data_IF_003246141222
#
_entry.id   IF_003246141222
#
_cell.length_a   1.000
_cell.length_b   1.000
_cell.length_c   1.000
_cell.angle_alpha   90.00
_cell.angle_beta   90.00
_cell.angle_gamma   90.00
#
_symmetry.space_group_name_H-M   'P 1'
#
loop_
_entity.id
_entity.type
_entity.pdbx_description
1 polymer ?
#
# COMPACT_ATOMS: atom_id res chain seq x y z
N UNK A 1 -22.99 15.18 8.31
CA UNK A 1 -22.14 15.94 6.61
C UNK A 1 -21.63 15.17 6.08
N UNK A 2 -20.93 15.21 4.98
CA UNK A 2 -19.65 14.71 4.19
C UNK A 2 -18.28 15.29 4.60
N UNK A 3 -17.19 14.12 5.03
CA UNK A 3 -15.93 14.81 4.43
C UNK A 3 -15.58 15.99 3.71
N UNK A 4 -14.88 16.54 4.39
CA UNK A 4 -14.67 17.93 2.75
C UNK A 4 -12.75 17.79 2.49
N UNK A 5 -12.28 16.74 3.35
CA UNK A 5 -10.86 15.92 2.88
C UNK A 5 -10.94 15.09 3.25
N UNK A 6 -9.33 14.73 3.12
CA UNK A 6 -9.04 13.23 3.25
C UNK A 6 -8.51 13.19 5.45
N UNK A 7 -7.87 14.66 5.40
CA UNK A 7 -7.55 14.60 7.12
C UNK A 7 -8.87 14.25 7.82
N UNK A 8 -10.02 15.01 7.51
CA UNK A 8 -11.35 14.57 8.25
C UNK A 8 -11.46 13.23 8.56
N UNK A 9 -11.24 11.90 7.77
CA UNK A 9 -11.23 10.85 7.65
C UNK A 9 -10.53 10.18 8.32
N UNK A 10 -9.36 10.90 7.75
CA UNK A 10 -7.95 10.07 9.21
C UNK A 10 -8.64 10.26 10.47
N UNK A 11 -8.50 11.42 10.86
CA UNK A 11 -9.29 12.22 12.22
C UNK A 11 -10.29 10.97 12.81
N UNK A 12 -11.34 10.75 11.89
CA UNK A 12 -12.24 9.76 12.34
C UNK A 12 -11.60 8.65 12.89
N UNK A 13 -11.10 7.88 11.99
CA UNK A 13 -10.50 6.90 11.75
C UNK A 13 -10.18 6.57 12.87
N UNK A 14 -9.10 7.06 13.74
CA UNK A 14 -8.07 7.46 14.64
C UNK A 14 -9.20 7.38 15.78
N UNK A 15 -9.81 8.51 15.74
CA UNK A 15 -10.55 8.66 16.69
C UNK A 15 -11.84 7.47 17.61
N UNK A 16 -12.27 7.07 16.06
CA UNK A 16 -13.00 5.79 16.19
C UNK A 16 -12.76 4.60 16.43
N UNK A 17 -11.55 4.03 16.62
CA UNK A 17 -11.27 2.41 16.50
C UNK A 17 -11.49 2.05 14.91
N UNK A 18 -10.91 2.76 13.80
CA UNK A 18 -11.16 2.12 12.76
C UNK A 18 -10.16 1.54 12.27
N UNK A 19 -9.12 2.54 11.85
CA UNK A 19 -7.45 2.38 11.24
C UNK A 19 -6.69 2.92 12.39
N UNK A 20 -5.76 2.83 12.38
CA UNK A 20 -4.24 3.46 12.94
C UNK A 20 -3.18 2.81 12.33
N UNK A 21 -1.95 4.21 12.61
CA UNK A 21 -0.68 3.60 12.40
C UNK A 21 -0.01 2.25 12.40
N UNK A 22 0.71 1.65 12.33
CA UNK A 22 1.06 0.17 12.92
C UNK A 22 2.46 0.71 13.57
N UNK A 23 2.16 0.00 15.33
CA UNK A 23 3.25 0.38 16.40
C UNK A 23 3.81 2.10 16.15
N UNK A 24 2.57 3.01 16.07
CA UNK A 24 2.40 3.86 16.78
C UNK A 24 3.47 4.35 18.06
N UNK A 25 3.29 4.09 18.88
CA UNK A 25 4.02 4.00 20.36
C UNK A 25 5.35 4.34 19.86
N UNK A 26 5.58 3.83 18.59
CA UNK A 26 7.55 3.48 18.25
C UNK A 26 7.78 4.46 17.60
N UNK A 27 7.05 5.24 16.83
CA UNK A 27 7.38 6.13 15.77
C UNK A 27 6.72 5.49 14.43
N UNK A 28 5.96 4.35 14.70
CA UNK A 28 5.09 4.03 13.41
C UNK A 28 6.15 3.15 12.31
N UNK A 29 5.35 2.56 11.88
CA UNK A 29 6.02 1.62 10.30
C UNK A 29 5.34 2.30 9.20
N UNK A 30 6.05 2.71 7.98
CA UNK A 30 5.56 3.21 7.15
C UNK A 30 4.41 2.56 5.91
N UNK A 31 3.81 2.51 5.44
CA UNK A 31 2.83 1.36 4.78
C UNK A 31 2.15 0.37 5.56
N UNK A 32 2.15 0.58 6.72
CA UNK A 32 1.50 -0.81 8.00
C UNK A 32 0.56 0.05 8.77
N UNK A 33 -0.47 -0.80 8.89
CA UNK A 33 -1.65 -0.39 9.38
C UNK A 33 -1.86 -1.36 10.30
N UNK A 34 -2.79 -0.93 11.59
CA UNK A 34 -3.65 -1.89 12.18
C UNK A 34 -5.46 -1.43 12.30
N UNK A 35 -6.11 -2.49 12.22
CA UNK A 35 -7.91 -2.67 12.33
C UNK A 35 -7.62 -2.47 13.90
N UNK A 36 -8.92 -1.34 14.26
CA UNK A 36 -8.96 -0.55 15.80
C UNK A 36 -10.82 -2.45 15.71
N UNK A 37 -10.65 -1.74 16.73
CA UNK A 37 -12.17 -2.69 16.71
C UNK A 37 -13.44 -2.34 15.81
N UNK A 38 -13.64 -1.23 15.38
CA UNK A 38 -14.83 -1.16 14.51
C UNK A 38 -14.00 -1.11 13.31
N UNK A 39 -12.88 -1.17 13.07
CA UNK A 39 -12.56 -1.07 11.41
C UNK A 39 -12.40 -2.91 11.26
N UNK A 40 -12.02 -3.89 12.18
CA UNK A 40 -12.22 -5.46 12.28
C UNK A 40 -13.02 -5.66 11.74
N UNK A 41 -14.04 -5.31 12.46
CA UNK A 41 -15.30 -5.67 12.23
C UNK A 41 -15.74 -5.29 10.50
N UNK A 42 -15.52 -3.69 10.27
CA UNK A 42 -15.92 -3.36 9.23
C UNK A 42 -15.23 -3.63 7.87
N UNK A 43 -13.77 -4.38 8.16
CA UNK A 43 -13.36 -5.13 7.40
C UNK A 43 -14.07 -6.76 6.78
N UNK A 44 -14.48 -7.24 8.36
CA UNK A 44 -14.92 -8.66 8.05
C UNK A 44 -16.26 -8.47 7.63
N UNK A 45 -17.06 -7.60 7.44
CA UNK A 45 -18.73 -7.39 6.67
C UNK A 45 -18.38 -7.11 5.17
N UNK A 46 -17.36 -6.42 4.91
CA UNK A 46 -16.19 -6.42 3.72
C UNK A 46 -16.41 -7.89 2.83
N UNK A 47 -15.16 -8.22 3.58
CA UNK A 47 -14.57 -9.71 3.22
C UNK A 47 -15.93 -10.85 3.20
N UNK A 48 -17.01 -10.64 3.99
CA UNK A 48 -17.97 -11.54 3.68
C UNK A 48 -18.69 -11.15 2.91
N UNK A 49 -19.36 -9.75 2.50
CA UNK A 49 -20.71 -9.28 1.00
C UNK A 49 -19.79 -10.18 -0.02
N UNK A 50 -18.33 -9.44 -0.25
CA UNK A 50 -17.68 -9.99 -1.40
C UNK A 50 -18.14 -11.53 -1.54
N UNK A 51 -17.52 -12.27 -0.72
CA UNK A 51 -17.19 -13.77 -0.79
C UNK A 51 -18.59 -14.00 -1.12
N UNK A 52 -19.92 -13.84 -0.56
CA UNK A 52 -21.00 -13.98 -0.99
C UNK A 52 -21.74 -13.55 -2.47
N UNK A 53 -20.90 -12.66 -2.52
CA UNK A 53 -21.89 -12.25 -4.11
C UNK A 53 -20.61 -13.29 -5.36
N UNK A 54 -19.30 -13.26 -4.78
CA UNK A 54 -18.05 -13.75 -6.28
C UNK A 54 -18.71 -14.55 -5.49
N UNK A 55 -18.32 -15.85 -4.57
CA UNK A 55 -18.34 -16.90 -4.68
C UNK A 55 -20.02 -17.75 -4.52
N UNK A 56 -20.58 -17.37 -3.33
CA UNK A 56 -21.79 -18.15 -2.77
C UNK A 56 -22.72 -17.84 -3.93
N UNK A 57 -23.12 -16.87 -4.33
CA UNK A 57 -24.20 -16.32 -5.69
C UNK A 57 -24.01 -16.98 -7.03
N UNK A 58 -22.56 -17.38 -7.01
CA UNK A 58 -22.00 -17.90 -8.79
C UNK A 58 -21.62 -19.20 -8.55
N UNK A 59 -22.25 -19.80 -9.89
CA UNK A 59 -22.09 -21.53 -10.03
C UNK A 59 -20.61 -21.83 -10.15
N UNK A 60 -19.92 -20.63 -10.62
CA UNK A 60 -18.23 -20.58 -12.23
C UNK A 60 -16.93 -20.24 -11.00
N UNK A 61 -17.38 -19.44 -9.65
CA UNK A 61 -16.08 -19.45 -8.70
C UNK A 61 -15.78 -20.10 -7.66
N UNK A 62 -14.95 -20.85 -7.14
CA UNK A 62 -14.09 -21.42 -6.26
C UNK A 62 -13.52 -20.97 -5.09
N UNK A 63 -14.07 -20.58 -3.89
CA UNK A 63 -13.02 -19.85 -2.55
C UNK A 63 -11.87 -20.99 -2.49
N UNK A 64 -10.59 -20.47 -2.26
CA UNK A 64 -9.42 -20.89 -1.80
C UNK A 64 -8.53 -20.65 -1.22
N UNK A 65 -7.87 -20.99 0.53
CA UNK A 65 -7.30 -20.41 1.08
C UNK A 65 -5.67 -20.89 0.60
N UNK A 66 -4.73 -20.04 0.38
CA UNK A 66 -3.39 -20.73 -0.51
C UNK A 66 -2.41 -19.97 0.89
N UNK A 67 -0.85 -20.83 0.80
CA UNK A 67 -0.12 -20.03 1.60
C UNK A 67 0.54 -18.97 1.28
N UNK A 68 0.66 -18.12 1.91
CA UNK A 68 1.26 -17.10 1.17
C UNK A 68 2.82 -17.10 1.10
N UNK A 69 3.94 -18.09 1.80
CA UNK A 69 5.28 -18.46 1.67
C UNK A 69 5.27 -19.25 0.13
N UNK A 70 5.62 -19.33 -0.72
CA UNK A 70 5.85 -20.33 -1.95
C UNK A 70 7.24 -20.35 -1.75
N UNK A 71 7.59 -21.45 -3.07
CA UNK A 71 8.85 -21.64 -3.90
C UNK A 71 9.17 -20.43 -4.82
N UNK A 72 10.62 -19.96 -4.75
CA UNK A 72 10.62 -19.01 -6.19
C UNK A 72 10.44 -19.20 -7.18
N UNK A 73 10.32 -20.47 -7.64
CA UNK A 73 10.18 -21.01 -9.22
C UNK A 73 8.31 -20.22 -9.30
N UNK A 74 7.97 -20.11 -8.76
CA UNK A 74 5.87 -20.04 -8.89
C UNK A 74 6.31 -18.15 -9.25
N UNK A 75 7.08 -17.60 -8.34
CA UNK A 75 7.44 -16.08 -8.85
C UNK A 75 8.35 -15.90 -10.01
N UNK A 76 9.18 -16.57 -10.81
CA UNK A 76 9.99 -16.85 -11.84
C UNK A 76 8.99 -17.37 -13.07
N UNK A 77 8.10 -18.62 -13.02
CA UNK A 77 7.42 -18.80 -13.94
C UNK A 77 6.05 -17.55 -14.43
N UNK A 78 5.69 -16.86 -13.37
CA UNK A 78 4.64 -15.87 -13.42
C UNK A 78 5.21 -14.54 -14.01
N UNK A 79 6.54 -14.72 -13.77
CA UNK A 79 7.52 -13.23 -14.60
C UNK A 79 7.49 -12.15 -13.22
N UNK A 80 6.96 -12.31 -12.12
CA UNK A 80 6.92 -11.65 -11.21
C UNK A 80 8.89 -11.51 -10.66
N UNK A 81 9.63 -12.44 -10.76
CA UNK A 81 10.86 -12.20 -10.58
C UNK A 81 11.58 -11.14 -11.74
N UNK A 82 11.03 -10.80 -12.80
CA UNK A 82 11.85 -10.23 -13.84
C UNK A 82 10.60 -8.69 -14.60
N UNK A 83 9.68 -8.36 -13.53
CA UNK A 83 9.07 -7.70 -13.96
C UNK A 83 7.72 -6.73 -12.88
N UNK A 84 8.22 -7.12 -11.85
CA UNK A 84 7.63 -6.78 -10.72
C UNK A 84 8.47 -6.06 -10.14
N UNK A 85 8.63 -4.87 -10.50
CA UNK A 85 9.40 -3.67 -9.66
C UNK A 85 9.19 -2.33 -9.94
N UNK A 86 9.14 -1.36 -9.60
CA UNK A 86 9.21 0.19 -9.37
C UNK A 86 10.47 1.04 -9.93
N UNK A 87 11.09 1.70 -10.52
CA UNK A 87 11.88 1.89 -11.39
C UNK A 87 12.45 3.16 -10.36
N UNK A 88 13.21 3.05 -9.46
CA UNK A 88 13.71 3.90 -8.29
C UNK A 88 14.81 4.81 -8.92
N UNK A 89 14.79 6.52 -8.25
CA UNK A 89 15.77 6.87 -8.13
C UNK A 89 16.28 7.93 -7.19
N UNK A 90 17.68 7.92 -7.09
CA UNK A 90 18.59 8.81 -5.92
C UNK A 90 18.41 9.85 -6.33
N UNK A 91 17.83 11.11 -5.11
CA UNK A 91 18.28 12.37 -5.34
C UNK A 91 19.84 12.86 -4.33
N UNK A 92 20.57 13.45 -5.94
CA UNK A 92 21.59 13.85 -5.02
C UNK A 92 22.29 14.31 -3.85
N UNK A 93 20.88 15.10 -4.01
CA UNK A 93 21.35 16.01 -2.67
C UNK A 93 20.55 15.44 -0.95
N UNK A 94 18.95 15.19 -1.45
CA UNK A 94 18.39 14.64 -0.05
C UNK A 94 18.61 13.20 0.24
N UNK A 95 19.45 12.46 -0.49
CA UNK A 95 19.86 11.16 -0.48
C UNK A 95 18.73 10.14 -0.07
N UNK A 96 17.79 10.95 -0.38
CA UNK A 96 16.50 10.21 -0.57
C UNK A 96 16.18 9.11 -1.90
N UNK A 97 15.22 8.13 -1.84
CA UNK A 97 14.91 7.58 -2.75
C UNK A 97 13.33 7.53 -3.28
N UNK A 98 13.06 7.61 -4.68
CA UNK A 98 11.46 8.09 -4.77
C UNK A 98 11.44 7.29 -6.11
N UNK A 99 10.11 6.83 -6.32
CA UNK A 99 9.62 6.15 -7.37
C UNK A 99 9.89 6.93 -8.50
N UNK A 100 10.00 6.64 -9.53
CA UNK A 100 10.53 7.57 -10.81
C UNK A 100 9.57 8.52 -11.53
N UNK A 101 8.44 7.03 -11.77
CA UNK A 101 6.67 7.55 -12.38
C UNK A 101 5.75 8.79 -11.20
N UNK A 102 6.43 9.06 -9.79
CA UNK A 102 6.02 9.84 -9.13
C UNK A 102 6.61 11.37 -9.02
N UNK A 103 7.58 11.54 -9.94
CA UNK A 103 8.59 12.60 -10.24
C UNK A 103 7.97 13.56 -11.86
N UNK A 104 7.35 14.29 -11.31
CA UNK A 104 7.11 14.91 -12.53
C UNK A 104 7.15 16.32 -13.12
N UNK A 105 7.86 16.89 -11.78
CA UNK A 105 9.01 17.82 -12.00
C UNK A 105 10.48 17.42 -11.43
N UNK A 106 11.75 18.04 -11.98
CA UNK A 106 12.76 17.59 -11.53
C UNK A 106 13.19 18.16 -10.26
N UNK A 107 12.19 18.73 -9.38
CA UNK A 107 12.09 19.18 -8.43
C UNK A 107 12.08 18.06 -7.31
N UNK A 108 12.95 18.30 -6.37
CA UNK A 108 12.62 17.05 -5.10
C UNK A 108 11.38 17.83 -4.32
N UNK A 109 10.73 16.24 -4.00
CA UNK A 109 9.36 16.10 -3.09
C UNK A 109 9.97 17.09 -1.99
N UNK A 110 10.64 16.96 -1.28
CA UNK A 110 11.84 17.50 0.08
C UNK A 110 11.48 19.21 -0.32
N UNK A 111 11.54 19.87 -1.66
CA UNK A 111 11.68 21.02 -2.19
C UNK A 111 13.17 21.63 -1.25
N UNK A 112 14.08 20.49 -1.67
CA UNK A 112 15.60 21.16 -1.38
C UNK A 112 15.76 21.80 -3.06
N UNK A 113 16.88 22.88 -2.94
CA UNK A 113 17.39 23.47 -4.12
C UNK A 113 18.40 22.58 -4.96
N UNK A 114 18.53 22.14 -6.15
CA UNK A 114 19.55 22.08 -7.13
C UNK A 114 19.36 20.57 -7.07
N UNK A 115 18.64 19.55 -6.48
CA UNK A 115 18.60 18.32 -6.81
C UNK A 115 18.52 18.14 -8.42
N UNK A 116 19.52 16.38 -8.12
CA UNK A 116 19.03 16.24 -9.24
C UNK A 116 18.93 14.46 -9.65
N UNK A 117 18.43 13.76 -10.55
CA UNK A 117 18.67 12.61 -10.29
C UNK A 117 18.94 11.41 -11.45
N UNK A 118 19.84 10.71 -11.11
CA UNK A 118 20.74 9.74 -11.93
C UNK A 118 19.70 9.28 -12.72
N UNK A 119 20.07 8.32 -13.92
CA UNK A 119 19.25 7.04 -14.05
C UNK A 119 18.37 5.93 -13.38
N UNK A 120 16.89 6.05 -13.23
CA UNK A 120 16.29 5.11 -12.45
C UNK A 120 16.96 3.39 -12.60
N UNK A 121 16.48 2.86 -11.77
CA UNK A 121 17.07 1.45 -11.23
C UNK A 121 15.99 0.83 -11.40
N UNK A 122 15.32 -0.43 -12.08
CA UNK A 122 14.96 -1.71 -11.54
C UNK A 122 15.55 -2.80 -10.18
N UNK A 123 14.78 -2.40 -9.13
CA UNK A 123 15.43 -2.97 -7.77
C UNK A 123 14.42 -4.27 -7.63
#
# INVERSE_FOLDING_TARGET
>A
MPAKDLEQIVNLCKRRGFVYPSAEIYGGFRSSYDYGPLGSLMLRNVKDAWVRTMVQQRDDVVLIDAAILGPPQIFEASGHLANFSDPLVDCTVCKRRFRHDHIETRDCPQSMQGCTFPEAREF
#
